data_IF_775615544873
#
_entry.id   IF_775615544873
#
_cell.length_a   1.000
_cell.length_b   1.000
_cell.length_c   1.000
_cell.angle_alpha   90.00
_cell.angle_beta   90.00
_cell.angle_gamma   90.00
#
_symmetry.space_group_name_H-M   'P 1'
#
loop_
_entity.id
_entity.type
_entity.pdbx_description
1 polymer ?
#
# COMPACT_ATOMS: atom_id res chain seq x y z
N UNK A 1 -10.64 20.21 7.41
CA UNK A 1 -10.09 18.36 8.17
C UNK A 1 -8.49 18.57 7.25
N UNK A 2 -8.13 18.40 8.78
CA UNK A 2 -6.65 17.96 8.09
C UNK A 2 -6.27 16.51 8.91
N UNK A 3 -6.44 15.59 7.97
CA UNK A 3 -6.21 14.10 8.15
C UNK A 3 -4.64 14.10 8.85
N UNK A 4 -4.89 13.17 9.87
CA UNK A 4 -3.67 12.95 10.59
C UNK A 4 -3.03 12.33 9.93
N UNK A 5 -1.69 11.95 9.97
CA UNK A 5 -0.60 11.15 9.39
C UNK A 5 -0.41 9.90 10.12
N UNK A 6 -1.60 8.83 9.66
CA UNK A 6 -1.57 7.65 10.94
C UNK A 6 -0.14 6.78 10.23
N UNK A 7 0.75 6.98 11.08
CA UNK A 7 1.91 6.02 10.88
C UNK A 7 1.91 4.44 10.22
N UNK A 8 2.00 4.10 8.79
CA UNK A 8 1.78 3.01 8.88
C UNK A 8 2.84 1.86 9.50
N UNK A 9 1.84 1.10 10.58
CA UNK A 9 2.64 -0.20 11.50
C UNK A 9 4.04 -0.53 11.01
N UNK A 10 5.34 -0.35 11.49
CA UNK A 10 6.35 -0.92 11.32
C UNK A 10 6.04 -2.39 10.48
N UNK A 11 5.25 -3.03 11.00
CA UNK A 11 4.62 -4.74 10.39
C UNK A 11 4.43 -4.53 9.59
N UNK A 12 3.45 -3.69 8.70
CA UNK A 12 3.27 -3.33 7.77
C UNK A 12 4.27 -3.06 6.06
N UNK A 13 5.01 -1.95 6.75
CA UNK A 13 6.26 -1.83 5.91
C UNK A 13 7.39 -3.33 5.74
N UNK A 14 7.56 -3.93 7.03
CA UNK A 14 8.35 -5.31 6.82
C UNK A 14 7.65 -5.99 5.99
N UNK A 15 6.43 -6.47 6.44
CA UNK A 15 5.61 -7.20 5.82
C UNK A 15 5.64 -7.01 3.97
N UNK A 16 5.24 -5.58 3.78
CA UNK A 16 4.99 -5.36 2.25
C UNK A 16 6.84 -5.29 1.28
N UNK A 17 7.65 -5.12 2.36
CA UNK A 17 9.42 -5.50 1.81
C UNK A 17 8.94 -6.66 1.71
N UNK A 18 8.88 -7.44 2.35
CA UNK A 18 9.31 -8.97 2.27
C UNK A 18 8.63 -9.57 1.21
N UNK A 19 7.34 -8.63 0.99
CA UNK A 19 6.78 -8.87 -0.30
C UNK A 19 6.99 -8.52 -1.55
N UNK A 20 7.76 -7.78 -1.57
CA UNK A 20 7.94 -7.16 -3.08
C UNK A 20 9.62 -7.98 -3.17
N UNK A 21 10.37 -8.40 -2.33
CA UNK A 21 11.42 -9.61 -2.56
C UNK A 21 10.80 -11.11 -3.29
N UNK A 22 9.55 -11.43 -3.11
CA UNK A 22 8.99 -12.21 -3.84
C UNK A 22 8.26 -12.36 -5.19
N UNK A 23 8.19 -11.01 -4.91
CA UNK A 23 7.63 -10.08 -6.95
C UNK A 23 6.23 -11.16 -6.67
N UNK A 24 5.44 -11.28 -5.52
CA UNK A 24 4.19 -11.52 -5.60
C UNK A 24 2.97 -10.66 -6.22
N UNK A 25 2.27 -11.13 -6.95
CA UNK A 25 0.93 -10.58 -6.79
C UNK A 25 0.44 -10.20 -5.58
N UNK A 26 -0.17 -9.24 -4.79
CA UNK A 26 -0.93 -8.96 -3.88
C UNK A 26 -2.22 -7.48 -4.22
N UNK A 27 -3.45 -8.85 -3.41
CA UNK A 27 -4.68 -8.02 -3.77
C UNK A 27 -4.67 -6.61 -2.57
N UNK A 28 -4.41 -5.65 -2.91
CA UNK A 28 -4.51 -4.11 -1.89
C UNK A 28 -6.01 -3.72 -2.29
N UNK A 29 -6.60 -3.61 -1.14
CA UNK A 29 -7.54 -2.42 -0.77
C UNK A 29 -7.24 -0.72 -0.63
N UNK A 30 -7.79 0.10 -1.75
CA UNK A 30 -7.22 1.26 -1.37
C UNK A 30 -8.78 2.14 -1.48
N UNK A 31 -8.34 2.82 -0.19
CA UNK A 31 -9.53 3.86 -0.14
C UNK A 31 -9.32 5.71 -1.36
N UNK A 32 -10.27 5.13 -2.37
CA UNK A 32 -10.29 6.22 -3.23
C UNK A 32 -11.09 7.64 -2.76
N UNK A 33 -10.82 8.59 -3.71
CA UNK A 33 -10.86 10.02 -3.22
C UNK A 33 -12.50 10.25 -3.35
N UNK A 34 -12.88 9.80 -3.42
CA UNK A 34 -14.28 9.16 -3.28
C UNK A 34 -15.09 8.49 -1.67
N UNK A 35 -13.62 8.32 -1.35
CA UNK A 35 -13.65 7.56 -0.42
C UNK A 35 -14.82 5.71 0.03
N UNK A 36 -14.63 5.51 -1.47
CA UNK A 36 -15.21 3.71 -1.70
C UNK A 36 -13.76 3.29 -1.59
N UNK A 37 -13.87 2.06 -0.65
CA UNK A 37 -12.49 0.81 -1.65
C UNK A 37 -12.36 0.44 -2.66
N UNK A 38 -11.48 0.48 -3.57
CA UNK A 38 -11.11 -0.22 -4.29
C UNK A 38 -10.06 -1.38 -4.28
N UNK A 39 -10.30 -2.71 -4.51
CA UNK A 39 -9.42 -3.80 -4.71
C UNK A 39 -8.85 -3.74 -5.97
N UNK A 40 -7.89 -3.77 -6.21
CA UNK A 40 -6.83 -4.01 -7.30
C UNK A 40 -5.75 -5.15 -6.53
N UNK A 41 -5.38 -6.16 -7.72
CA UNK A 41 -4.42 -7.09 -7.49
C UNK A 41 -2.96 -6.43 -8.50
N UNK A 42 -2.44 -6.31 -7.55
CA UNK A 42 -0.99 -5.98 -8.13
C UNK A 42 0.35 -6.69 -8.04
N UNK A 43 1.41 -6.31 -8.24
CA UNK A 43 2.62 -6.96 -8.23
C UNK A 43 3.48 -6.01 -7.54
N UNK A 44 3.73 -5.97 -6.63
CA UNK A 44 4.90 -5.16 -5.65
C UNK A 44 6.70 -5.46 -6.17
N UNK A 45 6.41 -4.42 -7.58
CA UNK A 45 8.22 -4.65 -7.74
C UNK A 45 8.87 -3.50 -6.66
N UNK A 46 8.54 -2.80 -5.68
CA UNK A 46 9.87 -1.86 -4.95
C UNK A 46 8.59 -1.07 -4.55
N UNK A 47 9.27 -0.57 -3.25
CA UNK A 47 8.47 0.54 -1.94
C UNK A 47 9.57 1.44 -1.95
N UNK A 48 9.61 3.05 -2.35
CA UNK A 48 10.14 3.80 -2.40
C UNK A 48 9.21 5.11 -1.22
N UNK A 49 10.21 5.45 -0.28
CA UNK A 49 9.90 6.35 0.58
C UNK A 49 10.06 8.26 0.12
N UNK A 50 8.75 8.86 -0.42
CA UNK A 50 8.68 9.91 -1.17
C UNK A 50 8.27 11.03 -0.05
N UNK A 51 8.60 12.51 0.64
CA UNK A 51 8.32 13.07 1.15
C UNK A 51 7.71 12.33 2.49
N UNK A 52 8.45 11.89 3.30
CA UNK A 52 7.64 10.97 4.61
C UNK A 52 6.63 10.06 4.09
N UNK A 53 6.16 9.97 2.81
CA UNK A 53 4.91 9.10 2.35
C UNK A 53 5.84 8.06 1.86
N UNK A 54 4.59 6.50 2.15
CA UNK A 54 5.44 5.18 1.48
C UNK A 54 4.54 4.98 0.43
N UNK A 55 5.26 5.02 -1.00
CA UNK A 55 4.62 4.52 -2.19
C UNK A 55 5.39 2.91 -2.32
N UNK A 56 4.42 2.09 -2.77
CA UNK A 56 4.30 0.77 -3.02
C UNK A 56 4.29 1.54 -4.91
N UNK A 57 5.62 0.51 -5.71
CA UNK A 57 5.98 0.77 -6.91
C UNK A 57 5.23 -0.58 -7.54
N UNK A 58 4.04 -0.37 -8.80
CA UNK A 58 3.81 -1.61 -9.02
C UNK A 58 4.82 -1.87 -10.53
N UNK A 59 4.60 -3.47 -10.82
CA UNK A 59 5.51 -3.86 -12.12
C UNK A 59 5.17 -3.20 -13.11
N UNK A 60 3.81 -2.58 -13.23
CA UNK A 60 3.51 -1.65 -14.24
C UNK A 60 3.76 -0.33 -14.36
N UNK A 61 4.64 0.40 -13.27
CA UNK A 61 5.29 1.48 -12.79
C UNK A 61 4.02 2.39 -12.68
N UNK A 62 3.02 2.18 -11.66
CA UNK A 62 1.83 2.86 -11.15
C UNK A 62 2.47 3.03 -9.31
N UNK A 63 2.52 3.94 -8.86
CA UNK A 63 2.83 4.44 -7.95
C UNK A 63 1.42 4.59 -6.88
N UNK A 64 0.97 3.44 -5.64
CA UNK A 64 0.31 3.46 -5.03
C UNK A 64 0.68 3.75 -3.38
N UNK A 65 -0.05 4.63 -2.88
CA UNK A 65 0.00 5.01 -1.51
C UNK A 65 -0.16 3.71 -0.46
N UNK A 66 0.60 3.28 0.38
CA UNK A 66 0.37 2.68 1.35
C UNK A 66 -0.63 3.16 2.53
N UNK A 67 -0.04 4.62 2.57
CA UNK A 67 -1.44 5.22 3.61
C UNK A 67 -2.84 5.50 3.41
N UNK A 68 -3.16 5.05 1.65
CA UNK A 68 -4.40 4.87 1.33
C UNK A 68 -4.44 3.41 1.47
N UNK A 69 -3.64 2.26 1.90
CA UNK A 69 -4.12 0.83 1.04
C UNK A 69 -4.90 0.86 3.00
N UNK A 70 -6.41 0.36 2.80
CA UNK A 70 -7.39 -0.40 3.64
C UNK A 70 -7.09 -1.73 4.63
N UNK A 71 -6.85 -2.54 3.47
CA UNK A 71 -6.87 -4.05 3.91
C UNK A 71 -5.37 -4.31 2.58
N UNK A 72 -4.99 -5.67 3.14
CA UNK A 72 -4.06 -6.33 1.64
C UNK A 72 -4.35 -8.06 1.83
N UNK A 73 -4.61 -8.73 0.80
CA UNK A 73 -5.06 -9.88 1.18
C UNK A 73 -6.02 -10.48 1.95
N UNK A 74 -6.93 -9.71 2.34
CA UNK A 74 -8.28 -9.85 2.97
C UNK A 74 -7.88 -9.38 4.55
N UNK A 75 -6.69 -8.92 4.68
CA UNK A 75 -6.09 -8.75 6.17
C UNK A 75 -6.32 -7.20 6.41
N UNK A 76 -7.18 -6.90 7.13
CA UNK A 76 -7.54 -5.46 7.38
C UNK A 76 -6.49 -4.25 8.37
N UNK A 77 -6.17 -3.71 7.93
CA UNK A 77 -4.86 -2.66 8.68
C UNK A 77 -5.42 -1.40 9.38
N UNK A 78 -6.93 -1.45 9.66
CA UNK A 78 -7.54 0.26 10.46
C UNK A 78 -7.14 -0.11 11.54
#
# INVERSE_FOLDING_TARGET
MNIPYKPVSCDLYDHLSALSVHGKRVSLEIRDETGESKKLTVQISDIVTKNKEEFLITDTGDSIRLDRIISWEGIDVT
#
